data_IF_923177493961
#
_entry.id   IF_923177493961
#
_cell.length_a   1.000
_cell.length_b   1.000
_cell.length_c   1.000
_cell.angle_alpha   90.00
_cell.angle_beta   90.00
_cell.angle_gamma   90.00
#
_symmetry.space_group_name_H-M   'P 1'
#
loop_
_entity.id
_entity.type
_entity.pdbx_description
1 polymer ?
#
# COMPACT_ATOMS: atom_id res chain seq x y z
N UNK A 1 2.71 32.67 -54.57
CA UNK A 1 3.47 32.87 -55.68
C UNK A 1 4.68 33.06 -55.07
N UNK A 2 5.84 32.62 -54.59
CA UNK A 2 7.29 32.66 -55.80
C UNK A 2 8.21 33.61 -54.47
N UNK A 3 9.28 33.36 -54.22
CA UNK A 3 11.05 32.76 -54.70
C UNK A 3 11.25 34.30 -54.94
N UNK A 4 12.51 34.63 -54.49
CA UNK A 4 13.33 33.63 -54.11
C UNK A 4 14.59 34.83 -53.29
N UNK A 5 15.61 33.93 -53.09
CA UNK A 5 16.93 34.64 -52.23
C UNK A 5 17.98 35.01 -53.31
N UNK A 6 18.82 35.84 -52.34
CA UNK A 6 20.91 35.61 -52.55
C UNK A 6 21.41 36.58 -51.31
N UNK A 7 22.65 35.78 -50.91
CA UNK A 7 23.51 35.13 -51.56
C UNK A 7 24.78 36.09 -51.55
N UNK A 8 25.43 36.29 -50.66
CA UNK A 8 26.62 36.07 -50.40
C UNK A 8 27.86 37.59 -50.75
N UNK A 9 29.05 36.83 -50.02
CA UNK A 9 30.42 37.86 -50.35
C UNK A 9 30.76 38.79 -49.28
N UNK A 10 31.48 38.70 -48.26
CA UNK A 10 32.61 38.02 -48.41
C UNK A 10 34.03 39.10 -48.32
N UNK A 11 34.87 39.41 -47.44
CA UNK A 11 36.01 39.84 -47.42
C UNK A 11 36.32 40.15 -46.07
N UNK A 12 37.47 39.21 -45.30
CA UNK A 12 38.10 39.18 -44.00
C UNK A 12 39.45 39.97 -44.15
N UNK A 13 39.66 40.74 -43.05
CA UNK A 13 40.98 40.93 -43.11
C UNK A 13 41.01 40.94 -41.33
N UNK A 14 42.07 40.13 -41.08
CA UNK A 14 42.89 40.45 -39.72
C UNK A 14 44.09 40.77 -39.80
N UNK A 15 44.74 41.32 -39.06
CA UNK A 15 45.96 41.24 -38.03
C UNK A 15 45.73 42.18 -36.59
N UNK A 16 46.35 41.85 -35.87
CA UNK A 16 46.05 41.74 -34.38
C UNK A 16 46.28 43.05 -33.50
N UNK A 17 46.20 43.33 -32.64
CA UNK A 17 46.78 44.17 -31.61
C UNK A 17 46.24 43.40 -29.80
N UNK A 18 47.44 42.68 -29.02
CA UNK A 18 47.52 42.43 -27.62
C UNK A 18 46.69 43.15 -26.93
N UNK A 19 46.24 42.41 -25.85
CA UNK A 19 46.33 42.88 -24.48
C UNK A 19 45.40 41.55 -23.79
N UNK A 20 46.13 41.69 -22.72
CA UNK A 20 45.11 40.58 -21.49
C UNK A 20 44.45 39.69 -21.46
N UNK A 21 45.03 38.52 -21.09
CA UNK A 21 44.64 37.34 -20.32
C UNK A 21 43.82 37.33 -19.06
N UNK A 22 42.32 37.66 -19.23
CA UNK A 22 41.43 37.19 -18.18
C UNK A 22 41.72 35.63 -17.93
N UNK A 23 42.15 35.25 -17.01
CA UNK A 23 42.02 33.76 -16.67
C UNK A 23 41.14 33.81 -15.77
N UNK A 24 40.25 33.66 -16.07
CA UNK A 24 39.05 33.44 -15.05
C UNK A 24 39.01 32.02 -14.42
N UNK A 25 40.13 31.70 -13.64
CA UNK A 25 40.26 31.01 -12.55
C UNK A 25 39.14 31.06 -11.16
N UNK A 26 38.12 30.40 -11.40
CA UNK A 26 36.57 30.31 -10.94
C UNK A 26 36.79 29.09 -10.13
N UNK A 27 38.08 28.43 -9.35
CA UNK A 27 37.18 27.61 -7.68
C UNK A 27 35.94 26.81 -8.28
N UNK A 28 36.25 25.71 -8.93
CA UNK A 28 35.40 24.24 -8.48
C UNK A 28 34.91 24.31 -7.22
N UNK A 29 33.99 24.94 -7.50
CA UNK A 29 32.65 24.77 -5.87
C UNK A 29 32.36 23.35 -5.34
N UNK A 30 33.40 22.57 -4.59
CA UNK A 30 33.18 21.56 -3.80
C UNK A 30 32.03 22.06 -3.44
N UNK A 31 31.41 20.62 -3.75
CA UNK A 31 29.96 20.73 -3.21
C UNK A 31 29.89 20.74 -1.56
N UNK A 32 29.32 22.10 -0.73
CA UNK A 32 29.05 22.29 0.29
C UNK A 32 29.38 20.93 1.64
N UNK A 33 30.42 20.76 1.95
CA UNK A 33 30.18 19.41 3.05
C UNK A 33 29.09 19.51 4.18
N UNK A 34 28.25 20.47 4.14
CA UNK A 34 27.43 20.89 5.10
C UNK A 34 26.26 20.47 4.76
N UNK A 35 25.97 19.93 3.30
CA UNK A 35 24.36 19.25 3.37
C UNK A 35 24.38 17.76 4.07
N UNK A 36 25.72 17.42 3.56
CA UNK A 36 26.55 15.70 4.15
C UNK A 36 26.31 15.81 5.73
N UNK A 37 26.89 16.35 5.93
CA UNK A 37 27.02 17.04 7.25
C UNK A 37 25.48 16.65 8.32
N UNK A 38 24.16 17.88 7.53
CA UNK A 38 23.30 17.45 8.26
C UNK A 38 22.45 16.24 7.37
N UNK A 39 22.78 16.03 6.02
CA UNK A 39 22.08 14.43 5.85
C UNK A 39 22.54 13.42 7.09
N UNK A 40 23.46 13.29 7.46
CA UNK A 40 24.10 12.50 8.59
C UNK A 40 23.73 12.66 10.19
N UNK A 41 23.38 14.35 10.25
CA UNK A 41 22.96 14.32 11.68
C UNK A 41 21.54 14.26 12.13
N UNK A 42 20.95 14.30 11.02
CA UNK A 42 19.38 13.58 11.19
C UNK A 42 19.22 12.20 11.71
N UNK A 43 19.88 11.55 11.36
CA UNK A 43 20.31 9.67 11.81
C UNK A 43 20.20 9.33 12.89
N UNK A 44 20.84 10.21 13.93
CA UNK A 44 21.68 10.01 15.01
C UNK A 44 20.78 10.87 16.09
N UNK A 45 19.90 11.65 15.94
CA UNK A 45 18.81 12.91 16.97
C UNK A 45 17.47 12.35 17.10
N UNK A 46 17.31 11.32 16.70
CA UNK A 46 15.56 10.64 16.50
C UNK A 46 15.17 9.78 17.23
N UNK A 47 16.87 8.83 17.94
CA UNK A 47 16.38 7.68 18.42
C UNK A 47 16.36 7.33 19.80
N UNK A 48 15.78 8.44 20.24
CA UNK A 48 15.50 8.68 21.95
C UNK A 48 14.64 8.50 22.10
N UNK A 49 13.76 7.28 22.54
CA UNK A 49 12.29 7.33 23.15
C UNK A 49 11.21 7.62 22.28
N UNK A 50 10.92 7.21 20.80
CA UNK A 50 9.40 7.19 20.10
C UNK A 50 8.78 6.32 21.24
N UNK A 51 7.64 7.04 21.78
CA UNK A 51 6.36 6.53 22.54
C UNK A 51 5.46 5.87 21.66
N UNK A 52 5.55 5.34 20.31
CA UNK A 52 4.72 5.02 19.50
C UNK A 52 4.72 3.50 19.31
N UNK A 53 4.35 2.80 20.68
CA UNK A 53 4.44 1.17 20.34
C UNK A 53 3.07 0.96 19.65
N UNK A 54 3.17 -0.42 19.00
CA UNK A 54 2.53 -1.03 18.86
C UNK A 54 2.37 -2.44 19.29
N UNK A 55 2.52 -2.54 20.64
CA UNK A 55 2.53 -4.01 21.78
C UNK A 55 1.75 -4.88 21.42
N UNK A 56 0.34 -4.43 21.23
CA UNK A 56 -1.04 -5.13 21.45
C UNK A 56 -0.71 -5.60 20.02
N UNK A 57 -0.49 -5.02 18.71
CA UNK A 57 -0.63 -5.52 17.54
C UNK A 57 -0.25 -6.42 17.16
N UNK A 58 1.37 -6.32 17.18
CA UNK A 58 2.81 -7.06 17.48
C UNK A 58 3.02 -8.14 18.30
N UNK A 59 3.90 -9.25 18.40
CA UNK A 59 4.60 -10.12 18.56
C UNK A 59 5.61 -9.78 19.43
N UNK A 60 6.15 -9.75 20.34
CA UNK A 60 7.27 -9.38 21.63
C UNK A 60 8.61 -9.46 20.93
N UNK A 61 8.86 -10.45 19.89
CA UNK A 61 9.70 -10.45 18.97
C UNK A 61 9.88 -9.64 17.59
N UNK A 62 8.71 -8.81 17.72
CA UNK A 62 8.71 -7.99 16.12
C UNK A 62 8.43 -6.56 16.95
N UNK A 63 8.52 -5.86 18.03
CA UNK A 63 8.28 -4.57 19.22
C UNK A 63 9.38 -3.87 18.45
N UNK A 64 11.18 -4.18 18.74
CA UNK A 64 11.91 -3.31 17.98
C UNK A 64 12.19 -3.32 16.68
N UNK A 65 11.32 -3.57 15.81
CA UNK A 65 11.37 -3.53 14.22
C UNK A 65 10.74 -2.39 13.80
N UNK A 66 11.53 -2.09 12.69
CA UNK A 66 10.42 -1.09 11.87
C UNK A 66 9.11 -1.38 11.21
N UNK A 67 8.59 -0.72 10.87
CA UNK A 67 6.95 -0.50 10.39
C UNK A 67 7.37 -1.14 8.93
N UNK A 68 8.16 -1.28 8.37
CA UNK A 68 8.55 -1.29 6.73
C UNK A 68 9.24 -3.30 7.01
N UNK A 69 9.57 -3.63 8.13
CA UNK A 69 10.41 -4.47 8.53
C UNK A 69 8.85 -5.44 8.62
N UNK A 70 8.27 -4.91 9.78
CA UNK A 70 7.06 -6.17 10.38
C UNK A 70 6.19 -6.13 9.28
N UNK A 71 5.75 -5.34 8.21
CA UNK A 71 4.98 -5.25 6.94
C UNK A 71 5.81 -6.15 6.04
N UNK A 72 6.69 -6.61 5.63
CA UNK A 72 7.14 -7.54 4.90
C UNK A 72 7.77 -8.84 5.72
N UNK A 73 7.25 -9.06 6.74
CA UNK A 73 7.13 -10.13 8.20
C UNK A 73 6.28 -11.03 7.34
N UNK A 74 6.20 -12.19 8.04
CA UNK A 74 5.11 -13.09 7.93
C UNK A 74 4.22 -12.70 8.96
N UNK A 75 2.60 -13.29 8.55
CA UNK A 75 1.65 -13.22 9.38
C UNK A 75 1.60 -13.62 11.19
N UNK A 76 2.22 -14.80 11.61
CA UNK A 76 2.10 -14.91 12.69
C UNK A 76 2.69 -13.41 13.67
N UNK A 77 3.67 -12.61 12.79
CA UNK A 77 4.09 -11.74 13.57
C UNK A 77 3.36 -10.49 13.98
N UNK A 78 1.64 -10.74 14.08
CA UNK A 78 0.85 -10.16 14.30
C UNK A 78 0.41 -11.00 15.75
N UNK A 79 0.07 -10.19 16.92
CA UNK A 79 -0.46 -10.73 18.22
C UNK A 79 -2.13 -11.83 18.09
N UNK A 80 -1.72 -12.85 18.99
CA UNK A 80 -3.20 -13.70 18.42
C UNK A 80 -3.30 -14.71 16.95
N UNK A 81 -2.44 -14.43 16.49
CA UNK A 81 -2.57 -15.79 15.66
C UNK A 81 -1.52 -16.87 15.80
N UNK A 82 -1.79 -18.03 15.48
CA UNK A 82 -0.61 -19.02 15.48
C UNK A 82 -0.24 -19.29 14.24
N UNK A 83 0.91 -20.01 14.57
CA UNK A 83 1.70 -20.40 13.49
C UNK A 83 0.87 -21.77 12.38
N UNK A 84 -0.01 -22.12 12.95
CA UNK A 84 -1.08 -22.83 12.11
C UNK A 84 -2.46 -21.83 10.95
N UNK A 85 -2.04 -20.81 11.33
CA UNK A 85 -2.52 -19.54 10.01
C UNK A 85 -1.53 -19.22 8.83
N UNK A 86 -0.42 -19.49 9.35
CA UNK A 86 0.37 -19.60 8.16
C UNK A 86 0.27 -20.43 7.07
N UNK A 87 0.17 -21.79 7.34
CA UNK A 87 -0.23 -22.60 6.39
C UNK A 87 -2.25 -22.30 5.94
N UNK A 88 -2.88 -21.94 6.29
CA UNK A 88 -3.85 -21.54 5.93
C UNK A 88 -4.06 -20.54 4.62
N UNK A 89 -3.03 -19.28 4.88
CA UNK A 89 -2.48 -18.42 4.32
C UNK A 89 -1.89 -18.19 3.29
N UNK A 90 -1.08 -19.64 3.25
CA UNK A 90 -0.18 -20.54 2.22
C UNK A 90 -1.33 -20.69 1.04
N UNK A 91 -2.21 -21.46 1.35
CA UNK A 91 -3.15 -21.71 0.57
C UNK A 91 -4.06 -20.79 -0.42
N UNK A 92 -3.95 -19.21 -0.07
CA UNK A 92 -4.65 -18.41 -0.48
C UNK A 92 -3.26 -17.62 -0.94
N UNK A 93 -2.12 -17.93 -1.24
CA UNK A 93 -0.97 -17.37 -1.35
C UNK A 93 -0.53 -16.36 -1.14
N UNK A 94 -1.32 -15.66 0.23
CA UNK A 94 -0.68 -14.58 1.20
C UNK A 94 0.03 -15.33 1.85
N UNK A 95 1.32 -14.40 2.11
CA UNK A 95 2.95 -14.82 2.79
C UNK A 95 3.00 -13.98 3.97
N UNK A 96 2.90 -12.94 3.63
CA UNK A 96 3.08 -11.10 4.42
C UNK A 96 1.91 -10.58 4.90
N UNK A 97 2.60 -10.16 5.61
CA UNK A 97 1.59 -9.00 6.33
C UNK A 97 0.76 -7.90 5.24
N UNK A 98 1.97 -7.40 4.58
CA UNK A 98 1.65 -6.79 3.29
C UNK A 98 0.69 -7.49 2.25
N UNK A 99 0.50 -8.56 1.92
CA UNK A 99 -0.36 -9.40 1.31
C UNK A 99 -1.38 -9.79 1.79
N UNK A 100 -1.61 -10.18 3.11
CA UNK A 100 -2.74 -9.82 3.92
C UNK A 100 -3.57 -8.55 3.85
N UNK A 101 -3.20 -7.38 3.69
CA UNK A 101 -3.52 -6.42 3.76
C UNK A 101 -3.90 -6.05 2.42
N UNK A 102 -3.24 -6.31 1.12
CA UNK A 102 -3.62 -6.06 -0.45
C UNK A 102 -4.58 -7.36 -0.39
N UNK A 103 -4.83 -8.11 -0.06
CA UNK A 103 -5.96 -9.36 -0.55
C UNK A 103 -7.10 -8.68 -0.80
N UNK A 104 -7.28 -9.08 -2.17
CA UNK A 104 -8.43 -9.02 -2.46
C UNK A 104 -10.06 -9.18 -1.79
N UNK A 105 -9.85 -10.72 -1.48
CA UNK A 105 -11.09 -10.83 -0.76
C UNK A 105 -11.62 -10.38 0.29
N UNK A 106 -10.08 -10.19 1.15
CA UNK A 106 -10.61 -9.20 2.94
C UNK A 106 -10.81 -7.74 2.41
N UNK A 107 -10.56 -7.22 1.33
CA UNK A 107 -10.73 -5.39 1.11
C UNK A 107 -12.54 -5.67 0.49
N UNK A 108 -12.62 -7.10 -0.10
CA UNK A 108 -14.20 -6.98 -0.27
C UNK A 108 -14.96 -6.80 0.94
N UNK A 109 -14.76 -7.68 1.29
CA UNK A 109 -15.59 -8.28 2.78
C UNK A 109 -15.81 -7.00 3.83
N UNK A 110 -14.50 -5.99 4.01
CA UNK A 110 -14.79 -5.25 4.69
C UNK A 110 -15.23 -4.29 3.90
N UNK A 111 -15.36 -4.03 2.78
CA UNK A 111 -16.41 -2.77 2.09
C UNK A 111 -17.16 -3.19 2.13
N UNK A 112 -17.98 -4.93 1.84
CA UNK A 112 -19.63 -5.23 2.18
C UNK A 112 -19.63 -4.70 3.40
N UNK A 113 -19.10 -5.07 4.73
CA UNK A 113 -19.13 -5.22 5.83
C UNK A 113 -19.54 -3.46 6.51
N UNK A 114 -18.71 -2.62 5.90
CA UNK A 114 -18.90 -1.28 6.68
C UNK A 114 -19.66 -0.67 5.92
N UNK A 115 -20.33 -1.10 4.29
CA UNK A 115 -21.91 -0.54 3.52
C UNK A 115 -22.81 -0.77 4.21
N UNK A 116 -22.84 -2.38 4.81
CA UNK A 116 -23.57 -2.74 5.39
C UNK A 116 -24.44 -2.05 6.54
N UNK A 117 -23.84 -1.75 7.20
CA UNK A 117 -23.91 -0.76 8.58
C UNK A 117 -25.07 0.59 7.87
N UNK A 118 -24.71 0.89 6.73
CA UNK A 118 -25.17 1.96 6.25
C UNK A 118 -26.65 1.53 5.61
N UNK A 119 -26.90 -0.06 5.01
CA UNK A 119 -28.19 -0.15 4.63
C UNK A 119 -29.21 0.10 5.58
N UNK A 120 -30.28 1.14 4.76
CA UNK A 120 -31.82 1.24 5.62
C UNK A 120 -32.65 0.08 5.32
N UNK A 121 -33.17 -0.90 5.66
CA UNK A 121 -34.10 -1.92 5.25
C UNK A 121 -35.51 -1.36 4.72
N UNK A 122 -35.77 -1.99 3.83
CA UNK A 122 -37.06 -1.36 2.75
C UNK A 122 -37.11 -0.05 2.15
N UNK A 123 -35.54 0.61 2.13
CA UNK A 123 -35.76 1.72 2.02
C UNK A 123 -34.72 2.28 0.14
N UNK A 124 -34.41 0.53 0.23
CA UNK A 124 -33.72 0.49 -1.57
C UNK A 124 -34.96 1.92 -2.52
N UNK A 125 -34.43 2.54 -2.93
CA UNK A 125 -34.45 3.39 -3.81
C UNK A 125 -35.10 2.80 -5.18
N UNK A 126 -36.43 2.28 -6.19
CA UNK A 126 -36.77 2.10 -7.17
C UNK A 126 -35.25 2.50 -8.41
N UNK A 127 -35.01 1.48 -9.13
CA UNK A 127 -34.10 1.68 -10.17
C UNK A 127 -32.63 1.63 -9.20
N UNK A 128 -32.56 1.49 -8.36
CA UNK A 128 -30.87 1.68 -8.41
C UNK A 128 -30.56 0.67 -8.50
N UNK A 129 -29.26 1.19 -9.70
CA UNK A 129 -28.26 0.55 -10.47
C UNK A 129 -26.90 0.26 -9.52
N UNK A 130 -26.83 0.63 -8.08
CA UNK A 130 -25.73 -0.15 -7.72
C UNK A 130 -25.91 -1.09 -7.73
N UNK A 131 -24.07 -1.91 -8.30
CA UNK A 131 -23.95 -3.56 -8.52
C UNK A 131 -22.44 -4.12 -8.11
N UNK A 132 -22.32 -4.48 -7.68
CA UNK A 132 -21.00 -5.34 -6.81
C UNK A 132 -21.26 -6.79 -7.98
N UNK A 133 -21.43 -6.81 -9.02
CA UNK A 133 -21.38 -7.76 -10.11
C UNK A 133 -19.65 -8.85 -9.75
N UNK A 134 -18.78 -7.96 -9.56
CA UNK A 134 -16.97 -8.22 -9.74
C UNK A 134 -17.06 -8.69 -8.82
N UNK A 135 -17.57 -8.77 -7.28
CA UNK A 135 -17.11 -8.88 -6.17
C UNK A 135 -17.89 -10.28 -5.40
N UNK A 136 -19.02 -10.51 -6.51
CA UNK A 136 -19.98 -11.97 -5.62
C UNK A 136 -20.28 -12.64 -6.50
N UNK A 137 -20.70 -14.05 -6.48
CA UNK A 137 -21.34 -14.95 -7.58
C UNK A 137 -22.39 -14.61 -7.88
N UNK A 138 -22.56 -14.95 -9.37
CA UNK A 138 -24.07 -14.32 -9.92
C UNK A 138 -25.13 -14.89 -9.67
N UNK A 139 -25.25 -15.70 -8.35
CA UNK A 139 -26.28 -16.05 -8.12
C UNK A 139 -26.32 -15.37 -6.45
N UNK A 140 -26.05 -14.40 -6.63
CA UNK A 140 -25.76 -13.47 -5.44
C UNK A 140 -25.68 -12.09 -5.60
N UNK A 141 -25.84 -11.56 -6.71
CA UNK A 141 -25.76 -10.28 -7.47
C UNK A 141 -27.14 -9.55 -7.22
N UNK A 142 -28.32 -10.21 -6.53
CA UNK A 142 -29.67 -9.68 -6.66
C UNK A 142 -30.13 -9.73 -4.94
N UNK A 143 -29.00 -10.17 -4.39
CA UNK A 143 -29.35 -9.75 -3.02
C UNK A 143 -28.88 -8.26 -2.05
N UNK A 144 -29.29 -8.24 -0.71
CA UNK A 144 -28.83 -6.87 -0.34
C UNK A 144 -28.14 -7.20 0.12
N UNK A 145 -26.83 -6.18 0.67
CA UNK A 145 -25.24 -6.40 1.53
C UNK A 145 -25.70 -6.69 2.82
N UNK A 146 -26.96 -6.79 3.11
CA UNK A 146 -26.78 -7.51 4.78
C UNK A 146 -27.32 -9.34 4.68
N UNK A 147 -27.68 -9.28 3.47
CA UNK A 147 -27.78 -10.66 3.24
C UNK A 147 -26.68 -11.53 2.74
N UNK A 148 -25.76 -10.78 1.90
CA UNK A 148 -24.30 -11.16 1.47
C UNK A 148 -23.33 -11.36 2.60
N UNK A 149 -23.40 -10.61 3.93
CA UNK A 149 -22.63 -10.92 4.88
C UNK A 149 -22.58 -12.32 5.60
N UNK A 150 -24.02 -12.79 5.45
CA UNK A 150 -24.63 -14.13 6.08
C UNK A 150 -24.07 -15.20 5.42
N UNK A 151 -23.89 -14.67 3.80
CA UNK A 151 -22.90 -15.92 3.18
C UNK A 151 -21.88 -16.78 3.55
N UNK A 152 -21.29 -17.72 2.79
CA UNK A 152 -20.17 -18.34 3.53
C UNK A 152 -19.24 -17.00 2.30
N UNK A 153 -17.75 -17.53 2.49
CA UNK A 153 -16.83 -16.88 1.56
C UNK A 153 -16.71 -17.40 0.26
N UNK A 154 -17.13 -18.50 0.40
CA UNK A 154 -16.85 -18.99 -1.08
C UNK A 154 -18.40 -18.23 -2.17
N UNK A 155 -19.33 -17.37 -1.48
CA UNK A 155 -20.12 -16.30 -2.64
C UNK A 155 -19.34 -15.25 -2.94
N UNK A 156 -18.04 -15.32 -2.43
CA UNK A 156 -17.15 -14.15 -3.49
C UNK A 156 -16.52 -14.64 -4.60
N UNK A 157 -16.41 -14.18 -5.61
CA UNK A 157 -16.14 -14.18 -6.83
C UNK A 157 -14.43 -14.83 -6.98
N UNK A 158 -14.15 -15.89 -7.25
CA UNK A 158 -13.03 -16.42 -7.54
C UNK A 158 -12.64 -17.19 -6.23
N UNK A 159 -13.15 -17.28 -4.99
CA UNK A 159 -12.61 -18.43 -3.81
C UNK A 159 -12.61 -19.67 -4.32
N UNK A 160 -11.77 -20.18 -3.94
CA UNK A 160 -11.53 -22.15 -4.08
C UNK A 160 -12.68 -22.99 -3.07
N UNK A 161 -13.14 -23.96 -3.15
CA UNK A 161 -13.70 -24.74 -2.27
C UNK A 161 -12.62 -25.10 -1.12
N UNK A 162 -11.20 -25.07 -1.48
CA UNK A 162 -10.27 -25.32 -0.71
C UNK A 162 -9.79 -24.41 0.39
N UNK A 163 -10.37 -22.99 -0.20
CA UNK A 163 -9.68 -21.96 0.68
C UNK A 163 -11.10 -21.46 1.39
N UNK A 164 -12.49 -21.63 1.65
CA UNK A 164 -13.43 -21.90 1.97
C UNK A 164 -13.29 -22.33 3.68
N UNK A 165 -13.14 -24.23 3.57
CA UNK A 165 -12.38 -25.14 4.00
C UNK A 165 -11.59 -24.46 4.83
N UNK A 166 -10.15 -23.46 4.48
CA UNK A 166 -9.67 -23.61 5.44
C UNK A 166 -9.91 -21.66 6.52
N UNK A 167 -10.72 -21.46 5.58
CA UNK A 167 -10.99 -19.90 7.10
C UNK A 167 -11.99 -20.55 8.06
N UNK A 168 -12.80 -21.44 7.33
CA UNK A 168 -14.01 -22.24 7.91
C UNK A 168 -13.24 -22.73 9.41
N UNK A 169 -11.77 -23.47 9.37
CA UNK A 169 -11.00 -23.76 10.33
C UNK A 169 -10.61 -22.67 11.74
N UNK A 170 -11.27 -21.34 11.13
CA UNK A 170 -10.58 -20.29 12.28
C UNK A 170 -12.14 -19.50 12.43
N UNK A 171 -12.95 -20.44 11.84
CA UNK A 171 -14.07 -19.85 12.54
C UNK A 171 -14.43 -18.17 11.31
N UNK A 172 -14.30 -18.39 10.76
CA UNK A 172 -14.50 -17.53 9.49
C UNK A 172 -15.20 -17.75 8.55
N UNK A 173 -16.63 -18.31 9.01
CA UNK A 173 -17.85 -19.32 7.95
C UNK A 173 -18.34 -18.12 7.34
N UNK A 174 -18.18 -16.60 7.62
CA UNK A 174 -19.32 -15.79 6.98
C UNK A 174 -18.31 -14.98 6.54
N UNK A 175 -19.13 -13.70 5.31
CA UNK A 175 -18.08 -12.71 5.14
C UNK A 175 -18.36 -11.57 5.98
N UNK A 176 -19.04 -11.62 6.63
CA UNK A 176 -19.38 -10.70 7.61
C UNK A 176 -18.55 -11.07 8.36
N UNK A 177 -18.10 -11.83 9.15
CA UNK A 177 -16.76 -12.52 9.89
C UNK A 177 -15.62 -11.91 9.49
N UNK A 178 -15.28 -12.68 7.77
CA UNK A 178 -14.15 -12.11 7.29
C UNK A 178 -13.93 -10.60 7.53
N UNK A 179 -14.90 -9.79 6.85
CA UNK A 179 -15.18 -8.22 7.05
C UNK A 179 -14.93 -7.69 8.42
N UNK A 180 -15.05 -7.93 9.54
CA UNK A 180 -14.71 -7.89 11.13
C UNK A 180 -13.66 -8.33 11.33
N UNK A 181 -13.00 -8.73 10.70
CA UNK A 181 -11.98 -9.70 10.98
C UNK A 181 -10.51 -8.67 12.04
N UNK A 182 -9.98 -8.73 12.99
CA UNK A 182 -9.13 -7.51 13.28
C UNK A 182 -8.11 -7.74 12.90
N UNK A 183 -7.34 -9.12 12.16
CA UNK A 183 -5.94 -8.97 11.88
C UNK A 183 -6.17 -8.37 10.13
N UNK A 184 -7.24 -8.16 9.20
CA UNK A 184 -6.76 -7.58 7.97
C UNK A 184 -7.46 -5.73 8.66
N UNK A 185 -7.64 -5.27 9.41
CA UNK A 185 -7.91 -3.97 9.62
C UNK A 185 -6.91 -4.00 10.41
N UNK A 186 -5.85 -4.47 10.64
CA UNK A 186 -4.28 -4.24 11.69
C UNK A 186 -3.55 -4.07 10.29
N UNK A 187 -3.37 -5.06 9.45
CA UNK A 187 -2.42 -5.23 8.39
C UNK A 187 -2.66 -4.49 7.36
N UNK A 188 -3.73 -3.91 7.20
CA UNK A 188 -4.09 -2.43 6.53
C UNK A 188 -3.54 -1.23 7.25
N UNK A 189 -3.87 -0.94 8.11
CA UNK A 189 -3.57 0.14 8.91
C UNK A 189 -1.58 0.53 8.86
N UNK A 190 -1.41 -1.14 9.29
CA UNK A 190 0.72 -1.22 9.44
C UNK A 190 0.65 -0.72 8.16
N UNK A 191 0.12 -1.34 6.87
CA UNK A 191 1.08 -0.86 5.55
C UNK A 191 0.84 0.36 5.47
N UNK A 192 -0.36 0.67 5.67
CA UNK A 192 -0.98 2.46 5.43
C UNK A 192 0.17 3.93 6.17
N UNK A 193 0.37 2.79 7.48
CA UNK A 193 1.58 3.68 8.12
C UNK A 193 2.91 3.26 8.03
N UNK A 194 2.98 2.52 7.36
CA UNK A 194 4.64 2.00 6.53
C UNK A 194 5.18 2.71 5.53
N UNK A 195 4.24 3.76 4.50
CA UNK A 195 4.46 3.99 3.45
C UNK A 195 4.90 5.52 3.90
N UNK A 196 4.10 6.15 5.21
CA UNK A 196 4.69 7.12 5.76
C UNK A 196 5.66 7.11 6.86
N UNK A 197 6.34 6.12 7.24
CA UNK A 197 7.60 6.01 7.75
C UNK A 197 8.82 6.61 6.63
N UNK A 198 9.46 7.28 7.03
CA UNK A 198 11.04 7.15 6.39
C UNK A 198 12.03 6.65 6.84
N UNK A 199 13.14 6.40 5.66
CA UNK A 199 14.04 5.44 6.09
C UNK A 199 14.94 6.36 6.96
N UNK A 200 15.32 5.79 8.13
CA UNK A 200 16.68 6.03 9.00
C UNK A 200 17.42 5.67 8.39
#
# INVERSE_FOLDING_TARGET
MKMVAFVNNGIGIGIGARARPWRVACVAKSAPRVMLAQKKRWITMGLESHSMNLSECVVKAAEGKTLREIVNGPVHQLQGITTRADEMFATLNVKTIKDLAEWKFGKWATAIAVLQELEREGKRPAGSMMNINKAVDKEHETKSLSEIIALPPSALQGITSKADEALQAYKLDTIGKLGNWKYIKWARALVTLSECEEAF
#
